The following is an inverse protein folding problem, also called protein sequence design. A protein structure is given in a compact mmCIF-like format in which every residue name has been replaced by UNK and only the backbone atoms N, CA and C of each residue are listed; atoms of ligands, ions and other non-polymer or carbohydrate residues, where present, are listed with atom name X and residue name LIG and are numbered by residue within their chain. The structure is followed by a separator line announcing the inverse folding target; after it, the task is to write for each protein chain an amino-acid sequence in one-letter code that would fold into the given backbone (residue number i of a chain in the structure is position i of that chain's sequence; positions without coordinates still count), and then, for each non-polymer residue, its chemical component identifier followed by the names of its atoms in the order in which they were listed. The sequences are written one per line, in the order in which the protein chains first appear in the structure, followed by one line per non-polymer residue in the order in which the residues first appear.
data_IF_366611819419
#
_entry.id   IF_366611819419
#
_cell.length_a   1.000
_cell.length_b   1.000
_cell.length_c   1.000
_cell.angle_alpha   90.00
_cell.angle_beta   90.00
_cell.angle_gamma   90.00
#
_symmetry.space_group_name_H-M   'P 1'
#
loop_
_entity.id
_entity.type
_entity.pdbx_description
1 polymer ?
#
# COMPACT_ATOMS: atom_id res chain seq x y z
N UNK A 1 8.21 13.06 22.15
CA UNK A 1 7.28 11.94 21.93
C UNK A 1 7.96 10.86 20.71
N UNK A 2 8.75 9.72 21.43
CA UNK A 2 9.03 8.78 20.50
C UNK A 2 7.98 8.33 19.73
N UNK A 3 8.31 7.85 18.48
CA UNK A 3 7.43 6.90 17.56
C UNK A 3 7.65 5.57 18.19
N UNK A 4 6.44 4.45 18.37
CA UNK A 4 7.25 3.22 18.57
C UNK A 4 8.09 2.46 17.37
N UNK A 5 8.86 1.57 18.10
CA UNK A 5 9.76 1.15 16.37
C UNK A 5 9.12 0.36 15.61
N UNK A 6 7.99 -0.18 15.85
CA UNK A 6 7.60 -0.79 14.47
C UNK A 6 7.05 0.74 13.30
N UNK A 7 5.78 1.42 13.81
CA UNK A 7 5.77 2.73 13.25
C UNK A 7 6.51 2.86 12.51
N UNK A 8 8.34 3.43 13.14
CA UNK A 8 9.55 3.85 12.44
C UNK A 8 9.74 3.17 11.47
N UNK A 9 10.03 1.75 11.84
CA UNK A 9 10.34 0.55 10.70
C UNK A 9 9.07 0.71 9.34
N UNK A 10 7.89 0.76 9.74
CA UNK A 10 6.88 0.72 8.96
C UNK A 10 6.79 2.22 8.21
N UNK A 11 7.26 3.35 8.30
CA UNK A 11 7.45 4.77 7.85
C UNK A 11 8.47 4.56 6.36
N UNK A 12 9.84 3.76 7.49
CA UNK A 12 11.07 4.14 6.64
C UNK A 12 10.60 2.67 5.62
N UNK A 13 10.20 1.99 5.45
CA UNK A 13 9.94 0.89 4.69
C UNK A 13 8.89 1.65 3.29
N UNK A 14 7.89 2.44 3.61
CA UNK A 14 7.20 3.06 3.16
C UNK A 14 7.93 4.62 2.03
N UNK A 15 9.39 5.34 2.76
CA UNK A 15 9.92 5.93 1.96
C UNK A 15 10.75 4.98 0.76
N UNK A 16 11.37 4.20 1.43
CA UNK A 16 12.10 3.37 0.60
C UNK A 16 11.65 2.33 -0.59
N UNK A 17 10.34 2.43 -0.76
CA UNK A 17 9.61 1.52 -1.65
C UNK A 17 10.19 0.25 -1.31
N UNK A 18 10.00 -0.62 -0.18
CA UNK A 18 10.01 -1.82 0.45
C UNK A 18 9.29 -2.99 0.25
N UNK A 19 8.40 -2.46 -0.19
CA UNK A 19 6.75 -3.00 -0.22
C UNK A 19 7.01 -3.80 -1.61
N UNK A 20 6.51 -5.14 -1.70
CA UNK A 20 6.27 -5.73 -3.38
C UNK A 20 4.44 -5.12 -3.51
N UNK A 21 4.62 -4.24 -4.07
CA UNK A 21 3.36 -3.32 -4.87
C UNK A 21 3.63 -2.76 -6.02
N UNK A 22 2.84 -2.65 -7.26
CA UNK A 22 3.17 -2.00 -8.10
C UNK A 22 4.67 -2.03 -8.80
N UNK A 23 5.12 -1.11 -9.43
CA UNK A 23 6.60 -1.11 -9.93
C UNK A 23 7.18 -2.52 -9.38
N UNK A 24 7.29 -3.00 -8.28
CA UNK A 24 8.27 -4.02 -7.69
C UNK A 24 7.64 -5.41 -8.81
N UNK A 25 6.83 -5.28 -9.30
CA UNK A 25 6.13 -6.96 -9.78
C UNK A 25 6.57 -6.53 -11.67
N UNK A 26 7.27 -5.24 -11.80
CA UNK A 26 7.28 -5.03 -13.18
C UNK A 26 8.59 -5.64 -13.51
N UNK A 27 9.56 -5.68 -12.73
CA UNK A 27 10.71 -6.20 -12.59
C UNK A 27 10.87 -7.41 -12.36
N UNK A 28 9.62 -8.38 -12.45
CA UNK A 28 9.61 -9.94 -12.00
C UNK A 28 9.18 -10.41 -13.50
N UNK A 29 9.59 -11.44 -14.24
CA UNK A 29 9.39 -11.72 -15.27
C UNK A 29 7.76 -12.76 -15.09
N UNK A 30 7.04 -12.66 -15.96
CA UNK A 30 5.53 -13.27 -15.59
C UNK A 30 4.50 -12.63 -15.07
N UNK A 31 5.14 -11.84 -13.90
CA UNK A 31 4.13 -11.27 -13.07
C UNK A 31 3.49 -9.67 -12.94
N UNK A 32 3.85 -8.89 -13.60
CA UNK A 32 3.48 -7.76 -14.22
C UNK A 32 1.92 -7.51 -14.12
N UNK A 33 0.60 -8.53 -14.14
CA UNK A 33 -0.38 -8.17 -13.62
C UNK A 33 -0.63 -8.29 -12.09
N UNK A 34 0.19 -8.46 -11.48
CA UNK A 34 0.58 -8.87 -10.07
C UNK A 34 0.58 -7.20 -9.30
N UNK A 35 1.20 -6.17 -10.12
CA UNK A 35 1.07 -5.00 -9.74
C UNK A 35 0.22 -4.36 -10.10
N UNK A 36 -1.02 -4.67 -10.95
CA UNK A 36 -2.18 -3.61 -11.29
C UNK A 36 -3.32 -4.25 -10.54
N UNK A 37 -3.99 -3.50 -9.50
CA UNK A 37 -5.25 -3.58 -8.62
C UNK A 37 -6.53 -3.97 -9.66
N UNK A 38 -6.93 -5.34 -9.32
CA UNK A 38 -8.31 -5.08 -9.82
C UNK A 38 -8.99 -4.34 -10.12
N UNK A 39 -9.66 -3.92 -9.06
CA UNK A 39 -10.75 -2.96 -9.06
C UNK A 39 -10.33 -1.50 -9.61
N UNK A 40 -9.51 -1.29 -9.63
CA UNK A 40 -8.94 -0.07 -9.96
C UNK A 40 -8.14 0.36 -11.32
N UNK A 41 -7.76 -0.98 -11.92
CA UNK A 41 -7.07 -0.79 -13.20
C UNK A 41 -5.60 -0.24 -13.52
N UNK A 42 -5.00 0.35 -11.90
CA UNK A 42 -3.94 1.37 -11.88
C UNK A 42 -2.83 0.67 -11.33
N UNK A 43 -1.43 0.91 -11.66
CA UNK A 43 -0.04 0.43 -10.66
C UNK A 43 -0.70 0.51 -9.24
N UNK A 44 -0.45 -0.23 -8.64
CA UNK A 44 -0.56 -0.35 -6.75
C UNK A 44 0.43 0.71 -6.43
N UNK A 45 0.18 1.67 -5.60
CA UNK A 45 1.12 2.44 -4.79
C UNK A 45 0.64 2.51 -3.56
N UNK A 46 1.67 2.14 -2.45
CA UNK A 46 1.40 2.62 -0.94
C UNK A 46 0.27 4.13 -0.75
N UNK A 47 0.17 5.24 -1.81
CA UNK A 47 -0.27 5.88 -1.46
C UNK A 47 -2.35 5.98 -2.14
N UNK A 48 -1.82 5.22 -3.30
CA UNK A 48 -2.97 4.79 -3.99
C UNK A 48 -3.91 4.01 -2.82
N UNK A 49 -2.54 2.65 -2.61
CA UNK A 49 -3.40 1.77 -1.18
C UNK A 49 -4.15 2.32 0.20
N UNK A 50 -3.22 3.57 0.65
CA UNK A 50 -4.28 3.83 1.53
C UNK A 50 -5.01 5.22 1.58
N UNK A 51 -4.92 5.97 0.21
CA UNK A 51 -5.64 7.27 0.02
C UNK A 51 -7.09 7.24 -0.65
N UNK A 52 -6.66 6.47 -2.04
CA UNK A 52 -7.12 6.74 -3.21
C UNK A 52 -7.86 5.53 -3.96
N UNK A 53 -7.35 4.00 -3.00
CA UNK A 53 -8.41 3.17 -4.01
C UNK A 53 -9.47 2.91 -3.19
N UNK A 54 -10.51 2.37 -4.04
CA UNK A 54 -11.34 1.71 -3.98
C UNK A 54 -11.81 0.97 -3.45
N UNK A 55 -10.92 -0.13 -3.34
CA UNK A 55 -11.04 -1.66 -2.45
C UNK A 55 -11.70 -1.66 -1.47
N UNK A 56 -12.75 -2.51 -0.66
CA UNK A 56 -13.33 -2.42 0.71
C UNK A 56 -12.72 -2.41 1.28
N UNK A 57 -11.40 -2.81 1.79
CA UNK A 57 -10.43 -2.80 2.36
C UNK A 57 -9.87 -1.39 2.82
N UNK A 58 -9.80 -0.43 1.98
CA UNK A 58 -9.30 0.76 2.63
C UNK A 58 -10.37 1.16 2.96
N UNK A 59 -11.33 1.09 2.97
CA UNK A 59 -13.05 1.90 3.56
C UNK A 59 -12.63 0.97 5.22
N UNK A 60 -12.86 0.07 5.04
CA UNK A 60 -12.73 -0.34 6.23
C UNK A 60 -11.56 -0.18 7.39
N UNK A 61 -10.58 0.16 6.94
CA UNK A 61 -9.43 0.51 7.78
C UNK A 61 -9.96 2.27 8.27
N UNK A 62 -10.12 2.91 7.27
CA UNK A 62 -10.47 4.21 7.68
C UNK A 62 -11.75 4.46 8.62
N UNK A 63 -12.54 3.65 8.11
CA UNK A 63 -13.92 3.31 9.65
C UNK A 63 -13.36 3.01 10.67
N UNK A 64 -12.64 1.94 10.88
CA UNK A 64 -11.95 2.09 11.98
C UNK A 64 -11.07 2.62 12.72
N UNK A 65 -10.52 3.66 11.99
CA UNK A 65 -9.47 4.78 12.19
C UNK A 65 -10.16 5.70 13.27
N UNK A 66 -11.69 6.09 12.20
CA UNK A 66 -12.62 7.08 13.51
C UNK A 66 -12.95 6.85 15.03
N UNK A 67 -13.05 5.51 14.90
CA UNK A 67 -12.98 4.79 16.61
C UNK A 67 -11.77 4.50 17.26
N UNK A 68 -10.97 5.14 17.08
CA UNK A 68 -9.29 5.44 17.93
C UNK A 68 -9.19 6.91 18.52
#
# INVERSE_FOLDING_TARGET
KDLEKLTQEFFWKCIHNTFRVGDFWTQVKNSEIKGIYHTCGVPESLEHIALECDAPGQKLIWLFTQQL
#
